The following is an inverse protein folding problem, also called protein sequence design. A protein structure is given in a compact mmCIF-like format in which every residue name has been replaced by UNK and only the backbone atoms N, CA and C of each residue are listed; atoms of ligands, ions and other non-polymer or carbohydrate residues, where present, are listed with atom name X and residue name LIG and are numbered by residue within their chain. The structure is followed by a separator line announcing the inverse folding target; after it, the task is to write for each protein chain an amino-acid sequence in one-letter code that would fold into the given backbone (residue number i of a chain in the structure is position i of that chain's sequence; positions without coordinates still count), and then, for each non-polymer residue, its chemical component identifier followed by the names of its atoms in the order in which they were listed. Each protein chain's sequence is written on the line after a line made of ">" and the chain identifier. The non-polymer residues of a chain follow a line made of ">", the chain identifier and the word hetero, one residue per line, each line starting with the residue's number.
data_IF_934054504849
#
_entry.id   IF_934054504849
#
_cell.length_a   1.000
_cell.length_b   1.000
_cell.length_c   1.000
_cell.angle_alpha   90.00
_cell.angle_beta   90.00
_cell.angle_gamma   90.00
#
_symmetry.space_group_name_H-M   'P 1'
#
loop_
_entity.id
_entity.type
_entity.pdbx_description
1 polymer ?
#
# COMPACT_ATOMS: atom_id res chain seq x y z
N UNK A 1 -35.78 39.11 -13.51
CA UNK A 1 -34.57 38.47 -12.93
C UNK A 1 -34.33 37.36 -12.26
N UNK A 2 -34.08 35.87 -12.99
CA UNK A 2 -34.12 34.62 -12.31
C UNK A 2 -32.54 34.69 -11.14
N UNK A 3 -33.05 35.04 -10.20
CA UNK A 3 -31.25 34.65 -8.88
C UNK A 3 -31.32 33.53 -8.95
N UNK A 4 -30.39 33.27 -10.09
CA UNK A 4 -29.74 31.69 -9.97
C UNK A 4 -28.85 31.79 -8.59
N UNK A 5 -29.34 31.16 -7.30
CA UNK A 5 -28.42 30.74 -6.50
C UNK A 5 -27.84 29.95 -6.87
N UNK A 6 -26.15 30.15 -6.62
CA UNK A 6 -24.88 29.40 -6.60
C UNK A 6 -25.14 28.40 -5.60
N UNK A 7 -25.61 27.18 -5.33
CA UNK A 7 -25.81 26.14 -4.43
C UNK A 7 -24.61 25.69 -4.60
N UNK A 8 -23.86 26.39 -3.12
CA UNK A 8 -22.68 25.80 -2.84
C UNK A 8 -22.41 24.21 -2.74
N UNK A 9 -21.42 23.64 -3.08
CA UNK A 9 -21.19 22.22 -3.20
C UNK A 9 -21.24 21.62 -1.79
N UNK A 10 -21.77 21.74 -1.30
CA UNK A 10 -20.64 20.80 0.68
C UNK A 10 -19.92 20.09 -0.57
N UNK A 11 -18.73 20.11 -0.12
CA UNK A 11 -17.35 19.12 -0.48
C UNK A 11 -17.78 18.07 0.72
N UNK A 12 -17.80 16.89 -0.29
CA UNK A 12 -17.84 15.63 0.56
C UNK A 12 -15.97 15.43 0.70
N UNK A 13 -15.75 14.48 1.67
CA UNK A 13 -14.50 14.01 2.19
C UNK A 13 -14.46 12.88 2.69
N UNK A 14 -13.42 11.97 1.62
CA UNK A 14 -13.07 10.82 2.64
C UNK A 14 -12.23 10.26 3.46
N UNK A 15 -12.56 9.86 4.57
CA UNK A 15 -11.14 9.93 5.69
C UNK A 15 -10.39 8.66 5.19
N UNK A 16 -9.15 9.04 5.12
CA UNK A 16 -8.15 8.08 5.39
C UNK A 16 -7.15 7.89 6.25
N UNK A 17 -7.44 6.71 7.19
CA UNK A 17 -5.69 6.65 8.09
C UNK A 17 -4.68 5.97 7.64
N UNK A 18 -3.56 6.78 7.32
CA UNK A 18 -2.09 6.27 6.68
C UNK A 18 -1.43 5.87 7.46
N UNK A 19 -0.51 4.88 7.58
CA UNK A 19 0.33 3.83 7.87
C UNK A 19 1.51 3.94 6.99
N UNK A 20 2.72 4.94 7.00
CA UNK A 20 4.05 4.84 6.07
C UNK A 20 5.04 4.26 7.23
N UNK A 21 5.43 3.07 6.50
CA UNK A 21 6.70 2.40 7.14
C UNK A 21 8.29 2.94 6.03
N UNK A 22 9.35 3.14 6.89
CA UNK A 22 10.35 3.19 6.30
C UNK A 22 11.62 2.32 6.70
N UNK A 23 12.49 2.25 5.87
CA UNK A 23 13.82 1.46 6.25
C UNK A 23 14.04 1.98 7.18
N UNK A 24 14.70 3.58 7.07
CA UNK A 24 15.07 4.29 8.06
C UNK A 24 14.34 4.75 9.19
N UNK A 25 15.23 4.50 10.75
CA UNK A 25 15.03 5.19 11.88
C UNK A 25 14.09 6.55 12.23
N UNK A 26 13.48 7.15 12.80
CA UNK A 26 13.35 8.39 12.86
C UNK A 26 13.73 8.65 14.26
N UNK A 27 13.63 9.64 15.15
CA UNK A 27 14.61 9.97 16.10
C UNK A 27 14.25 9.54 17.49
N UNK A 28 12.85 9.04 17.37
CA UNK A 28 12.56 8.32 18.44
C UNK A 28 12.64 6.98 18.34
N UNK A 29 13.76 6.24 17.61
CA UNK A 29 13.80 4.94 17.07
C UNK A 29 12.73 4.34 16.19
N UNK A 30 11.96 4.69 15.94
CA UNK A 30 10.52 3.97 14.74
C UNK A 30 10.39 4.46 13.20
N UNK A 31 10.45 3.33 12.91
CA UNK A 31 9.94 2.90 11.18
C UNK A 31 8.84 3.35 10.80
N UNK A 32 7.80 4.07 11.81
CA UNK A 32 6.94 4.03 11.11
C UNK A 32 5.87 5.45 11.23
N UNK A 33 5.53 6.17 10.47
CA UNK A 33 4.50 7.18 10.73
C UNK A 33 3.13 7.24 10.60
N UNK A 34 2.02 7.52 11.02
CA UNK A 34 0.82 7.58 11.05
C UNK A 34 -0.11 8.66 11.40
N UNK A 35 -0.78 8.67 10.04
CA UNK A 35 -1.98 10.04 9.78
C UNK A 35 -3.15 10.19 9.32
N UNK A 36 -4.20 10.84 9.53
CA UNK A 36 -5.14 11.10 8.80
C UNK A 36 -5.35 12.10 7.96
N UNK A 37 -5.89 11.40 6.45
CA UNK A 37 -6.20 12.21 5.35
C UNK A 37 -7.49 12.72 5.17
N UNK A 38 -7.96 13.72 4.84
CA UNK A 38 -9.66 13.99 4.54
C UNK A 38 -9.28 14.31 3.16
N UNK A 39 -9.36 13.05 1.91
CA UNK A 39 -9.65 13.01 0.62
C UNK A 39 -10.72 13.65 -0.28
N UNK A 40 -11.16 14.65 -1.12
CA UNK A 40 -12.18 15.53 -1.01
C UNK A 40 -13.07 14.58 -2.43
N UNK A 41 -13.88 13.99 -2.18
CA UNK A 41 -14.76 13.47 -3.16
C UNK A 41 -15.45 13.68 -3.96
N UNK A 42 -15.84 13.79 -5.22
CA UNK A 42 -16.62 14.64 -6.09
C UNK A 42 -17.47 13.53 -7.06
N UNK A 43 -19.05 14.04 -7.65
CA UNK A 43 -19.59 12.80 -8.63
C UNK A 43 -18.49 12.70 -10.32
N UNK A 44 -17.31 13.71 -10.26
CA UNK A 44 -16.81 13.67 -11.17
C UNK A 44 -15.22 12.99 -11.06
N UNK A 45 -14.77 12.39 -10.29
CA UNK A 45 -14.48 11.09 -10.42
C UNK A 45 -14.36 10.06 -11.32
N UNK A 46 -13.29 9.54 -12.06
CA UNK A 46 -13.12 8.37 -12.89
C UNK A 46 -13.62 6.66 -12.63
N UNK A 47 -12.29 6.84 -11.65
CA UNK A 47 -12.39 5.45 -10.69
C UNK A 47 -11.19 5.33 -9.95
N UNK A 48 -11.11 4.80 -8.89
CA UNK A 48 -10.49 4.48 -7.90
C UNK A 48 -9.16 5.28 -7.57
N UNK A 49 -8.41 4.05 -8.82
CA UNK A 49 -6.96 4.43 -9.11
C UNK A 49 -6.98 5.35 -9.32
N UNK A 50 -7.32 5.94 -10.48
CA UNK A 50 -7.15 7.65 -10.58
C UNK A 50 -7.15 8.59 -9.46
N UNK A 51 -8.04 8.15 -8.78
CA UNK A 51 -8.69 8.97 -7.68
C UNK A 51 -7.62 9.42 -6.95
N UNK A 52 -7.08 8.07 -6.43
CA UNK A 52 -5.60 7.77 -5.53
C UNK A 52 -4.59 8.64 -5.95
N UNK A 53 -3.95 8.08 -7.36
CA UNK A 53 -2.79 8.75 -8.33
C UNK A 53 -3.19 9.96 -7.95
N UNK A 54 -4.21 10.61 -8.05
CA UNK A 54 -4.10 12.80 -8.08
C UNK A 54 -4.13 12.93 -6.90
N UNK A 55 -4.97 12.12 -5.69
CA UNK A 55 -4.89 12.79 -4.55
C UNK A 55 -4.26 11.92 -2.93
N UNK A 56 -3.81 10.44 -3.23
CA UNK A 56 -3.67 10.40 -2.19
C UNK A 56 -2.04 10.43 -2.15
N UNK A 57 -1.21 9.76 -2.94
CA UNK A 57 0.46 9.70 -3.11
C UNK A 57 0.94 11.08 -2.64
N UNK A 58 0.16 12.47 -3.54
CA UNK A 58 0.97 13.59 -3.70
C UNK A 58 0.57 14.10 -2.76
N UNK A 59 -0.49 13.75 -1.50
CA UNK A 59 -0.34 14.11 0.06
C UNK A 59 0.54 13.61 0.68
N UNK A 60 1.29 12.03 0.55
CA UNK A 60 1.98 11.57 1.36
C UNK A 60 2.97 12.17 1.05
N UNK A 61 3.67 12.37 -0.47
CA UNK A 61 5.31 12.82 -0.32
C UNK A 61 5.17 14.38 0.54
N UNK A 62 4.16 14.84 0.48
CA UNK A 62 4.08 16.29 1.40
C UNK A 62 4.58 15.85 2.77
N UNK A 63 3.57 14.98 3.05
CA UNK A 63 3.70 14.47 4.17
C UNK A 63 4.78 13.68 5.13
N UNK A 64 5.60 12.99 4.35
CA UNK A 64 7.18 12.49 4.53
C UNK A 64 7.88 13.82 4.49
N UNK A 65 7.79 14.59 3.46
CA UNK A 65 8.63 16.06 3.87
C UNK A 65 8.06 16.85 5.03
N UNK A 66 6.97 16.79 6.05
CA UNK A 66 6.44 17.55 7.28
C UNK A 66 6.87 16.42 8.03
N UNK A 67 7.21 15.02 8.25
CA UNK A 67 7.83 14.03 8.95
C UNK A 67 9.22 14.04 9.25
N UNK A 68 9.69 15.07 8.29
CA UNK A 68 11.31 14.83 8.39
C UNK A 68 11.80 13.26 7.71
N UNK A 69 10.90 12.78 6.78
CA UNK A 69 11.16 11.41 6.28
C UNK A 69 11.30 11.61 4.69
N UNK A 70 12.63 10.74 4.38
CA UNK A 70 13.03 10.75 3.04
C UNK A 70 11.55 9.50 2.33
N UNK A 71 11.12 10.21 1.27
CA UNK A 71 10.24 9.27 0.13
C UNK A 71 11.64 7.89 -0.15
N UNK A 72 12.57 8.24 -0.45
CA UNK A 72 13.39 7.12 -0.98
C UNK A 72 13.43 5.91 0.16
N UNK A 73 13.38 6.52 1.54
CA UNK A 73 13.23 5.37 2.68
C UNK A 73 11.83 4.40 2.51
N UNK A 74 11.15 5.24 2.23
CA UNK A 74 9.84 4.39 1.95
C UNK A 74 9.44 3.42 1.62
N UNK A 75 9.19 1.95 2.32
CA UNK A 75 9.15 0.43 1.85
C UNK A 75 7.55 0.27 2.09
N UNK A 76 6.79 0.66 2.25
CA UNK A 76 5.67 0.42 2.44
C UNK A 76 4.13 1.82 2.59
N UNK A 77 3.43 1.63 2.20
CA UNK A 77 1.82 2.27 2.17
C UNK A 77 1.00 1.93 2.92
N UNK A 78 0.24 1.20 3.61
CA UNK A 78 -1.09 1.27 4.19
C UNK A 78 -2.12 1.79 4.93
N UNK A 79 -2.85 1.80 3.92
CA UNK A 79 -4.43 2.42 4.48
C UNK A 79 -5.55 1.98 4.78
N UNK A 80 -6.62 2.49 5.90
CA UNK A 80 -8.19 2.11 6.11
C UNK A 80 -8.22 3.26 5.55
N UNK A 81 -9.86 3.42 5.27
CA UNK A 81 -10.39 4.17 4.56
C UNK A 81 -11.86 3.90 4.23
N UNK A 82 -12.42 5.17 4.11
CA UNK A 82 -14.29 4.63 4.02
C UNK A 82 -14.43 5.07 2.92
N UNK A 83 -14.67 3.63 2.47
CA UNK A 83 -14.95 3.00 0.59
C UNK A 83 -16.05 3.17 0.89
N UNK A 84 -16.75 3.27 1.46
CA UNK A 84 -18.18 3.50 1.48
C UNK A 84 -18.84 4.39 0.60
N UNK A 85 -18.00 5.47 1.68
CA UNK A 85 -18.38 6.78 1.13
C UNK A 85 -18.31 6.81 -0.18
N UNK A 86 -16.98 6.79 -0.62
CA UNK A 86 -16.43 6.76 -1.89
C UNK A 86 -17.67 6.07 -3.10
N UNK A 87 -18.11 5.08 -2.82
CA UNK A 87 -19.23 4.05 -3.83
C UNK A 87 -20.04 4.73 -3.76
N UNK A 88 -20.53 5.40 -2.51
CA UNK A 88 -21.65 6.30 -2.31
C UNK A 88 -22.00 7.69 -2.93
N UNK A 89 -20.72 8.47 -3.07
CA UNK A 89 -20.70 9.83 -3.88
C UNK A 89 -20.60 9.72 -5.18
N UNK A 90 -19.68 8.20 -5.71
CA UNK A 90 -19.22 8.80 -7.06
C UNK A 90 -20.05 7.31 -8.03
N UNK A 91 -20.68 6.51 -7.33
CA UNK A 91 -21.52 5.16 -8.00
C UNK A 91 -20.73 4.15 -8.70
N UNK A 92 -18.88 4.60 -8.35
CA UNK A 92 -17.83 3.49 -8.91
C UNK A 92 -17.59 2.75 -8.04
N UNK A 93 -17.20 1.28 -8.41
CA UNK A 93 -16.16 0.74 -7.35
C UNK A 93 -15.33 0.78 -6.39
N UNK A 94 -15.16 0.89 -5.22
CA UNK A 94 -14.02 1.00 -4.42
C UNK A 94 -12.99 0.24 -4.47
N UNK A 95 -11.68 0.94 -4.46
CA UNK A 95 -10.05 -0.30 -4.11
C UNK A 95 -10.59 -1.49 -3.84
N UNK A 96 -11.24 -1.93 -2.81
CA UNK A 96 -11.29 -2.72 -2.08
C UNK A 96 -12.52 -4.13 -2.73
N UNK A 97 -12.98 -3.76 -3.50
CA UNK A 97 -14.57 -4.33 -4.35
C UNK A 97 -13.33 -4.48 -5.51
N UNK A 98 -12.59 -4.13 -5.86
CA UNK A 98 -11.62 -4.89 -7.06
C UNK A 98 -10.64 -5.61 -6.78
N UNK A 99 -10.65 -6.05 -5.23
CA UNK A 99 -9.87 -6.89 -5.02
C UNK A 99 -8.81 -6.55 -4.25
N UNK A 100 -8.45 -5.22 -4.40
CA UNK A 100 -7.29 -4.72 -3.62
C UNK A 100 -6.90 -4.73 -2.33
N UNK A 101 -5.80 -4.77 -2.06
CA UNK A 101 -5.52 -5.14 -0.35
C UNK A 101 -5.35 -3.52 0.28
N UNK A 102 -4.86 -2.39 -0.53
CA UNK A 102 -5.27 -1.38 0.27
C UNK A 102 -3.68 -0.95 0.69
N UNK A 103 -2.72 -1.65 0.29
CA UNK A 103 -1.30 -1.74 0.72
C UNK A 103 -0.33 -2.08 -0.82
N UNK A 104 0.43 -0.60 -0.39
CA UNK A 104 1.55 -0.98 -1.37
C UNK A 104 2.93 -1.19 -0.86
N UNK A 105 3.73 -1.91 -1.75
CA UNK A 105 5.09 -1.54 -1.08
C UNK A 105 6.21 -1.62 -2.00
N UNK A 106 7.56 -1.12 -1.94
CA UNK A 106 8.66 -0.65 -2.77
C UNK A 106 9.50 -1.04 -1.67
N UNK A 107 10.94 -0.89 -2.51
CA UNK A 107 12.17 -1.56 -2.24
C UNK A 107 12.72 -1.80 -3.93
N UNK A 108 14.29 -1.10 -3.73
CA UNK A 108 15.27 -1.96 -4.73
C UNK A 108 15.30 -3.30 -4.66
N UNK A 109 15.49 -4.09 -5.42
CA UNK A 109 15.68 -5.39 -5.66
C UNK A 109 14.70 -5.82 -5.69
N UNK A 110 13.60 -5.53 -5.45
CA UNK A 110 11.78 -6.37 -5.09
C UNK A 110 11.35 -6.92 -6.60
N UNK A 111 11.11 -8.73 -6.85
CA UNK A 111 10.54 -8.83 -7.83
C UNK A 111 8.89 -8.76 -7.66
N UNK A 112 8.62 -8.62 -6.81
CA UNK A 112 7.17 -8.82 -6.43
C UNK A 112 6.18 -7.82 -6.92
N UNK A 113 6.83 -6.61 -7.19
CA UNK A 113 6.00 -5.55 -7.44
C UNK A 113 4.82 -5.56 -8.48
N UNK A 114 3.62 -4.98 -8.44
CA UNK A 114 3.10 -4.97 -9.41
C UNK A 114 3.12 -3.94 -10.27
N UNK A 115 2.35 -4.11 -11.10
CA UNK A 115 2.65 -2.22 -12.40
C UNK A 115 2.41 -1.06 -11.53
N UNK A 116 1.54 -0.98 -10.66
CA UNK A 116 1.05 -0.25 -9.93
C UNK A 116 2.79 0.37 -9.11
N UNK A 117 2.57 -0.07 -8.37
CA UNK A 117 3.79 -0.10 -7.13
C UNK A 117 4.79 0.21 -7.90
N UNK A 118 5.58 -0.10 -9.29
CA UNK A 118 6.56 0.26 -9.95
C UNK A 118 6.26 1.83 -10.98
N UNK A 119 4.71 1.93 -10.92
CA UNK A 119 4.75 2.88 -11.27
C UNK A 119 4.71 4.18 -10.50
N UNK A 120 4.71 4.13 -9.08
CA UNK A 120 4.50 5.17 -7.99
C UNK A 120 6.30 5.27 -7.80
N UNK A 121 6.87 4.04 -7.60
CA UNK A 121 8.48 4.11 -7.52
C UNK A 121 8.82 5.31 -8.58
N UNK A 122 8.12 4.73 -9.75
CA UNK A 122 8.99 5.44 -10.76
C UNK A 122 8.84 7.01 -10.78
N UNK A 123 7.75 7.52 -10.39
CA UNK A 123 6.89 8.94 -10.14
C UNK A 123 7.22 9.87 -9.10
N UNK A 124 7.19 8.96 -7.42
CA UNK A 124 7.44 9.50 -6.29
C UNK A 124 9.03 8.99 -5.52
N UNK A 125 9.97 8.48 -6.82
CA UNK A 125 10.96 7.84 -6.11
C UNK A 125 11.09 6.87 -4.68
N UNK A 126 9.50 6.27 -4.43
CA UNK A 126 9.11 5.51 -2.91
C UNK A 126 10.69 4.33 -3.04
N UNK A 127 10.92 4.40 -2.08
CA UNK A 127 11.74 2.72 -1.77
C UNK A 127 13.03 2.62 -2.44
N UNK A 128 13.34 3.93 -3.62
CA UNK A 128 14.40 3.36 -4.49
C UNK A 128 16.13 3.04 -3.53
N UNK A 129 16.15 3.93 -2.30
CA UNK A 129 17.62 3.49 -1.01
C UNK A 129 17.18 2.54 -0.03
N UNK A 130 16.15 2.34 -0.47
CA UNK A 130 15.49 0.62 0.26
C UNK A 130 16.16 -0.82 -0.38
N UNK A 131 17.04 -1.11 0.09
CA UNK A 131 17.43 -2.52 0.25
C UNK A 131 16.60 -3.77 0.34
N UNK A 132 15.73 -4.22 -0.35
CA UNK A 132 14.74 -5.50 -0.49
C UNK A 132 14.70 -6.54 -1.17
N UNK A 133 16.35 -6.73 -1.55
CA UNK A 133 16.48 -7.87 -2.52
C UNK A 133 16.12 -9.39 -1.65
N UNK A 134 16.45 -9.15 -0.56
CA UNK A 134 15.71 -10.69 0.05
C UNK A 134 14.59 -10.70 0.69
N UNK A 135 13.63 -10.03 -0.10
CA UNK A 135 12.00 -10.10 0.07
C UNK A 135 11.75 -11.36 -1.01
N UNK A 136 12.51 -11.30 -2.15
CA UNK A 136 12.23 -12.22 -3.05
C UNK A 136 12.82 -13.75 -2.89
N UNK A 137 13.76 -13.78 -2.09
CA UNK A 137 14.74 -15.03 -1.25
C UNK A 137 13.77 -15.67 -0.41
N UNK A 138 12.79 -15.02 -0.16
CA UNK A 138 11.77 -15.82 1.08
C UNK A 138 10.89 -16.58 0.33
N UNK A 139 10.26 -16.92 -1.16
CA UNK A 139 9.40 -17.76 -1.86
C UNK A 139 10.81 -18.67 -1.87
N UNK A 140 11.74 -18.53 -1.86
CA UNK A 140 12.97 -19.52 -2.25
C UNK A 140 13.33 -20.56 -0.93
N UNK A 141 12.84 -20.05 0.11
CA UNK A 141 13.15 -20.69 1.67
C UNK A 141 12.28 -22.13 1.23
N UNK A 142 11.45 -22.21 0.34
CA UNK A 142 10.20 -23.03 0.30
C UNK A 142 11.75 -24.74 -0.30
N UNK A 143 12.79 -24.41 -0.72
CA UNK A 143 13.73 -25.17 -0.81
C UNK A 143 14.34 -25.65 1.22
N UNK A 144 14.47 -25.06 1.22
CA UNK A 144 14.36 -25.22 2.90
C UNK A 144 13.27 -26.03 3.69
N UNK A 145 12.05 -25.88 3.46
CA UNK A 145 10.77 -26.48 3.97
C UNK A 145 10.38 -27.87 3.09
N UNK A 146 10.52 -27.79 2.07
CA UNK A 146 10.99 -28.93 1.43
C UNK A 146 11.99 -30.08 2.09
N UNK A 147 13.09 -29.94 2.35
CA UNK A 147 14.21 -30.57 3.23
C UNK A 147 13.15 -30.96 4.34
N UNK A 148 12.85 -30.23 5.30
CA UNK A 148 12.09 -30.63 6.11
C UNK A 148 10.79 -31.87 6.19
N UNK A 149 9.78 -31.37 4.88
CA UNK A 149 9.07 -32.43 4.59
C UNK A 149 9.38 -33.72 3.88
N UNK A 150 10.69 -33.89 3.09
CA UNK A 150 11.53 -34.90 3.12
C UNK A 150 11.90 -35.74 4.04
N UNK A 151 12.46 -34.86 4.93
CA UNK A 151 13.21 -35.81 5.96
C UNK A 151 11.78 -36.42 6.96
N UNK A 152 10.68 -36.15 7.44
CA UNK A 152 9.77 -36.27 7.70
C UNK A 152 9.20 -37.43 6.96
N UNK A 153 9.15 -37.49 5.60
CA UNK A 153 8.48 -38.53 5.24
C UNK A 153 9.27 -39.75 4.73
N UNK A 154 10.82 -39.49 5.13
CA UNK A 154 11.31 -40.53 5.15
C UNK A 154 11.64 -41.11 6.51
N UNK A 155 11.32 -40.42 7.71
CA UNK A 155 11.02 -40.91 8.88
C UNK A 155 9.75 -41.37 9.43
N UNK A 156 8.34 -41.46 8.32
CA UNK A 156 7.56 -41.75 8.67
C UNK A 156 7.46 -42.95 8.02
N UNK A 157 8.09 -43.18 6.46
CA UNK A 157 8.65 -44.47 5.58
C UNK A 157 8.99 -45.48 6.61
N UNK A 158 10.42 -44.89 7.21
CA UNK A 158 11.25 -45.88 7.83
C UNK A 158 10.70 -46.69 9.40
N UNK A 159 9.61 -46.16 9.59
CA UNK A 159 8.85 -46.60 10.60
C UNK A 159 7.58 -47.88 9.92
N UNK A 160 7.62 -47.39 9.31
CA UNK A 160 6.13 -48.87 8.24
C UNK A 160 7.08 -49.82 7.60
N UNK A 161 8.14 -50.23 7.98
CA UNK A 161 8.98 -51.63 7.42
C UNK A 161 8.94 -52.18 8.99
N UNK A 162 8.72 -52.23 9.58
CA UNK A 162 8.86 -52.78 10.81
C UNK A 162 7.62 -53.84 11.47
N UNK A 163 6.50 -54.59 10.44
CA UNK A 163 5.77 -55.74 11.05
C UNK A 163 6.22 -56.83 10.55
#
# INVERSE_FOLDING_TARGET
>A
MVNLAKTGSTKVFMNVNVILTFESMNADGDRQEFFDLALPVSKSETDAITFLNNKLFKRIVKKCKLFNRRVEDLTKISTASDWDLFEATTNLESLWKQGHSCKWHFGSGRTDLDVWEKALMSEYNFGIDADMSWVGDAVLTNEYMNSFIEKAIKDIQSKNIGV
#
